data_IF_016456866514
#
_entry.id   IF_016456866514
#
_cell.length_a   1.000
_cell.length_b   1.000
_cell.length_c   1.000
_cell.angle_alpha   90.00
_cell.angle_beta   90.00
_cell.angle_gamma   90.00
#
_symmetry.space_group_name_H-M   'P 1'
#
loop_
_entity.id
_entity.type
_entity.pdbx_description
1 polymer ?
#
# COMPACT_ATOMS: atom_id res chain seq x y z
N UNK A 1 -12.59 -17.76 40.57
CA UNK A 1 -13.96 -16.86 40.00
C UNK A 1 -13.88 -16.44 38.72
N UNK A 2 -14.29 -17.49 37.91
CA UNK A 2 -15.18 -17.35 36.32
C UNK A 2 -15.16 -16.15 35.45
N UNK A 3 -14.17 -15.75 34.92
CA UNK A 3 -14.66 -14.47 33.93
C UNK A 3 -15.94 -15.52 32.84
N UNK A 4 -16.88 -15.40 32.81
CA UNK A 4 -17.71 -15.31 31.91
C UNK A 4 -16.93 -15.06 30.25
N UNK A 5 -16.92 -16.30 29.25
CA UNK A 5 -16.64 -16.33 28.46
C UNK A 5 -17.98 -15.64 27.63
N UNK A 6 -17.09 -14.22 27.06
CA UNK A 6 -18.43 -13.24 26.55
C UNK A 6 -18.53 -13.97 25.11
N UNK A 7 -19.83 -14.10 25.03
CA UNK A 7 -20.47 -15.06 23.51
C UNK A 7 -20.37 -14.63 22.78
N UNK A 8 -19.34 -15.09 22.17
CA UNK A 8 -19.00 -14.77 20.45
C UNK A 8 -20.23 -14.57 19.56
N UNK A 9 -20.66 -12.91 19.85
CA UNK A 9 -21.83 -12.89 19.02
C UNK A 9 -21.05 -12.66 17.22
N UNK A 10 -20.56 -13.37 16.66
CA UNK A 10 -20.26 -13.29 15.38
C UNK A 10 -20.53 -14.11 14.04
N UNK A 11 -21.10 -13.38 13.28
CA UNK A 11 -22.12 -14.38 12.33
C UNK A 11 -21.46 -15.09 11.56
N UNK A 12 -20.06 -15.08 11.17
CA UNK A 12 -18.92 -15.27 10.07
C UNK A 12 -18.00 -16.19 11.18
N UNK A 13 -17.23 -16.93 10.23
CA UNK A 13 -16.03 -17.81 10.69
C UNK A 13 -14.69 -16.76 10.19
N UNK A 14 -13.82 -16.39 11.39
CA UNK A 14 -12.51 -15.73 10.77
C UNK A 14 -11.27 -16.46 10.36
N UNK A 15 -10.63 -16.21 9.81
CA UNK A 15 -9.29 -17.22 9.18
C UNK A 15 -8.53 -16.53 9.84
N UNK A 16 -7.66 -16.35 10.73
CA UNK A 16 -6.44 -16.12 11.33
C UNK A 16 -5.33 -16.21 10.21
N UNK A 17 -4.59 -15.14 9.80
CA UNK A 17 -3.27 -15.54 9.13
C UNK A 17 -1.92 -15.60 10.16
N UNK A 18 -1.45 -16.84 9.73
CA UNK A 18 -0.22 -17.42 10.38
C UNK A 18 0.99 -17.05 9.99
N UNK A 19 1.00 -16.20 8.89
CA UNK A 19 2.15 -16.27 7.81
C UNK A 19 2.50 -14.80 7.49
N UNK A 20 1.89 -13.43 8.05
CA UNK A 20 2.67 -12.04 7.61
C UNK A 20 3.14 -11.56 8.60
N UNK A 21 4.65 -11.45 8.37
CA UNK A 21 5.16 -10.81 9.90
C UNK A 21 5.24 -8.94 9.33
N UNK A 22 5.10 -9.21 8.02
CA UNK A 22 5.97 -7.41 7.71
C UNK A 22 4.71 -6.58 7.27
N UNK A 23 4.68 -5.42 7.38
CA UNK A 23 3.53 -4.50 7.47
C UNK A 23 3.67 -3.85 5.76
N UNK A 24 2.09 -4.12 5.39
CA UNK A 24 1.26 -3.49 4.45
C UNK A 24 1.24 -2.06 4.40
N UNK A 25 1.04 -1.66 2.94
CA UNK A 25 0.32 -0.50 2.53
C UNK A 25 -0.84 -0.26 2.38
N UNK A 26 -1.54 0.65 3.50
CA UNK A 26 -3.05 1.41 2.85
C UNK A 26 -3.09 2.66 2.76
N UNK A 27 -4.27 3.04 2.52
CA UNK A 27 -4.71 4.78 2.52
C UNK A 27 -6.18 5.23 2.89
N UNK A 28 -5.62 6.07 3.93
CA UNK A 28 -7.35 6.95 4.11
C UNK A 28 -7.58 7.55 3.17
N UNK A 29 -8.94 7.34 2.64
CA UNK A 29 -9.68 8.08 1.27
C UNK A 29 -9.75 9.38 1.57
N UNK A 30 -10.17 10.05 2.90
CA UNK A 30 -10.59 11.19 2.77
C UNK A 30 -9.30 12.41 2.79
N UNK A 31 -8.35 11.80 3.22
CA UNK A 31 -6.89 12.89 3.05
C UNK A 31 -5.91 12.02 1.64
N UNK A 32 -6.08 11.21 1.81
CA UNK A 32 -5.10 9.87 0.84
C UNK A 32 -3.35 9.94 1.96
N UNK A 33 -3.54 10.02 3.43
CA UNK A 33 -2.99 9.53 3.65
C UNK A 33 -2.23 8.08 3.97
N UNK A 34 -0.87 7.88 4.10
CA UNK A 34 -0.81 6.27 3.65
C UNK A 34 -0.53 6.23 5.41
N UNK A 35 -0.72 4.60 5.70
CA UNK A 35 -0.52 3.85 6.88
C UNK A 35 0.12 2.53 6.49
N UNK A 36 0.98 1.96 7.44
CA UNK A 36 0.65 1.18 7.50
C UNK A 36 0.85 -0.21 8.45
N UNK A 37 0.13 -1.31 8.22
CA UNK A 37 -0.57 -2.20 9.05
C UNK A 37 -0.17 -3.72 8.64
N UNK A 38 -0.29 -4.12 9.81
CA UNK A 38 -0.35 -5.99 9.57
C UNK A 38 -2.07 -6.52 9.83
N UNK A 39 -1.65 -7.28 8.73
CA UNK A 39 -3.32 -8.36 8.07
C UNK A 39 -3.00 -9.52 9.61
N UNK A 40 -4.43 -9.54 10.01
CA UNK A 40 -4.44 -10.19 11.13
C UNK A 40 -5.62 -11.72 11.19
N UNK A 41 -6.70 -10.93 10.74
CA UNK A 41 -7.83 -12.04 10.23
C UNK A 41 -8.55 -11.59 9.60
N UNK A 42 -9.52 -12.46 8.76
CA UNK A 42 -10.59 -11.75 7.54
C UNK A 42 -11.50 -12.80 7.42
N UNK A 43 -12.87 -12.32 7.40
CA UNK A 43 -13.96 -13.04 6.80
C UNK A 43 -14.31 -13.06 5.71
N UNK A 44 -15.54 -13.32 4.98
CA UNK A 44 -16.10 -13.08 4.06
C UNK A 44 -16.35 -11.19 3.96
N UNK A 45 -16.71 -10.90 4.77
CA UNK A 45 -17.69 -9.78 5.18
C UNK A 45 -16.56 -8.43 5.95
N UNK A 46 -15.33 -9.10 6.36
CA UNK A 46 -14.41 -8.08 7.42
C UNK A 46 -13.08 -8.76 7.12
N UNK A 47 -11.92 -7.91 7.62
CA UNK A 47 -10.78 -8.20 7.82
C UNK A 47 -10.72 -7.39 9.14
N UNK A 48 -9.28 -7.91 9.96
CA UNK A 48 -9.02 -7.29 11.41
C UNK A 48 -7.53 -6.49 10.57
N UNK A 49 -7.18 -5.48 11.45
CA UNK A 49 -5.54 -5.40 10.83
C UNK A 49 -5.28 -4.45 12.20
N UNK A 50 -4.09 -4.68 12.23
CA UNK A 50 -2.86 -4.37 13.62
C UNK A 50 -2.54 -2.98 13.32
N UNK A 51 -2.47 -1.89 13.46
CA UNK A 51 -1.49 -0.98 13.48
C UNK A 51 -0.35 -0.88 14.57
N UNK A 52 0.78 -1.22 14.30
CA UNK A 52 1.76 -1.15 15.26
C UNK A 52 2.18 0.09 15.68
N UNK A 53 2.37 0.23 16.47
CA UNK A 53 3.13 1.53 18.01
C UNK A 53 4.11 2.21 17.13
N UNK A 54 4.96 1.72 16.31
CA UNK A 54 5.99 2.58 15.67
C UNK A 54 5.12 3.34 14.60
N UNK A 55 3.94 3.10 14.17
CA UNK A 55 3.04 3.82 13.32
C UNK A 55 2.26 4.69 13.84
N UNK A 56 1.70 4.81 15.57
CA UNK A 56 0.89 5.31 15.67
C UNK A 56 0.91 6.33 16.25
N UNK A 57 2.13 7.64 15.70
CA UNK A 57 1.91 9.01 16.61
C UNK A 57 0.90 9.77 15.69
N UNK A 58 0.26 9.57 14.79
CA UNK A 58 -0.49 10.70 13.92
C UNK A 58 -1.59 10.03 13.45
N UNK A 59 -2.75 8.64 13.27
CA UNK A 59 -3.33 8.33 12.85
C UNK A 59 -4.57 7.77 13.68
N UNK A 60 -5.30 8.17 14.41
CA UNK A 60 -6.62 7.63 15.05
C UNK A 60 -7.64 7.51 13.76
N UNK A 61 -8.00 6.55 13.28
CA UNK A 61 -9.09 5.96 12.06
C UNK A 61 -10.72 6.46 12.80
N UNK A 62 -11.36 7.31 12.45
CA UNK A 62 -12.37 7.39 12.74
C UNK A 62 -13.91 6.03 12.37
N UNK A 63 -14.92 6.16 12.93
CA UNK A 63 -15.48 5.37 12.98
C UNK A 63 -16.19 5.43 11.76
N UNK A 64 -16.93 4.85 10.68
CA UNK A 64 -17.63 4.91 9.18
C UNK A 64 -16.49 5.68 8.33
N UNK A 65 -15.02 5.61 8.54
CA UNK A 65 -13.99 6.12 7.81
C UNK A 65 -13.90 5.10 6.56
N UNK A 66 -13.74 5.44 5.29
CA UNK A 66 -13.53 4.65 4.47
C UNK A 66 -11.62 4.62 4.08
N UNK A 67 -11.22 3.01 4.22
CA UNK A 67 -9.87 2.83 3.94
C UNK A 67 -9.73 1.97 2.84
N UNK A 68 -8.91 2.26 1.80
CA UNK A 68 -8.27 1.10 0.66
C UNK A 68 -6.80 0.95 1.14
N UNK A 69 -7.06 -0.88 1.50
CA UNK A 69 -5.88 -1.30 2.43
C UNK A 69 -4.97 -2.25 0.80
N UNK A 70 -5.16 -1.92 -0.07
CA UNK A 70 -4.51 -2.32 -1.55
C UNK A 70 -4.00 -3.94 -1.76
N UNK A 71 -4.65 -4.19 -0.80
CA UNK A 71 -4.31 -5.97 -0.78
C UNK A 71 -4.64 -6.69 -2.03
N UNK A 72 -3.70 -7.15 -2.51
CA UNK A 72 -3.85 -8.02 -4.01
C UNK A 72 -4.62 -8.95 -3.50
N UNK A 73 -5.11 -9.83 -2.97
CA UNK A 73 -5.73 -11.13 -1.86
C UNK A 73 -7.11 -11.17 -1.98
N UNK A 74 -7.36 -12.06 -2.35
CA UNK A 74 -9.04 -12.44 -1.88
C UNK A 74 -9.08 -13.57 -1.06
N UNK A 75 -10.01 -13.23 0.07
CA UNK A 75 -10.73 -14.55 0.88
C UNK A 75 -12.10 -14.79 0.51
N UNK A 76 -12.16 -16.25 0.35
CA UNK A 76 -13.30 -16.48 -0.73
C UNK A 76 -13.41 -15.84 -1.74
N UNK A 77 -14.69 -15.15 -1.87
CA UNK A 77 -15.54 -14.31 -3.05
C UNK A 77 -15.07 -12.85 -3.37
N UNK A 78 -14.25 -12.41 -1.77
CA UNK A 78 -14.10 -10.84 -2.29
C UNK A 78 -12.44 -10.15 -1.84
N UNK A 79 -12.75 -9.30 -2.61
CA UNK A 79 -11.08 -8.80 -2.65
C UNK A 79 -10.97 -7.74 -1.29
N UNK A 80 -9.85 -7.88 -1.02
CA UNK A 80 -9.38 -7.21 0.68
C UNK A 80 -9.19 -5.40 -0.13
N UNK A 81 -9.71 -4.71 -0.59
CA UNK A 81 -9.58 -3.68 -1.34
C UNK A 81 -9.80 -2.59 -0.63
N UNK A 82 -11.03 -2.33 -0.54
CA UNK A 82 -11.66 -1.15 -0.09
C UNK A 82 -12.41 -1.40 1.09
N UNK A 83 -12.03 -0.78 2.50
CA UNK A 83 -13.09 -1.18 3.66
C UNK A 83 -13.32 0.07 4.44
N UNK A 84 -14.27 -0.30 5.75
CA UNK A 84 -15.19 0.43 6.03
C UNK A 84 -14.68 0.24 7.42
N UNK A 85 -14.15 1.19 8.42
CA UNK A 85 -14.07 1.22 9.84
C UNK A 85 -15.07 0.91 10.72
N UNK A 86 -15.30 0.59 11.31
CA UNK A 86 -16.43 -0.51 12.18
C UNK A 86 -16.51 -0.56 14.02
N UNK A 87 -14.60 -0.66 14.43
CA UNK A 87 -14.50 -0.52 15.72
C UNK A 87 -13.26 -0.82 15.93
N UNK A 88 -12.42 -0.25 16.74
CA UNK A 88 -11.21 0.06 17.12
C UNK A 88 -11.04 -0.45 18.51
N UNK A 89 -9.27 -0.91 18.83
CA UNK A 89 -9.19 -1.51 20.22
C UNK A 89 -7.88 -1.54 20.42
N UNK A 90 -7.55 -0.56 21.40
CA UNK A 90 -6.01 -0.68 21.55
C UNK A 90 -5.67 -2.07 22.61
N UNK A 91 -4.64 -2.45 22.12
CA UNK A 91 -4.08 -3.76 22.81
C UNK A 91 -2.58 -3.10 24.06
N UNK A 92 -2.83 -3.20 25.01
CA UNK A 92 -1.77 -2.59 26.16
C UNK A 92 -0.74 -3.84 26.11
N UNK A 93 -1.14 -5.33 25.56
CA UNK A 93 -0.07 -5.89 25.91
C UNK A 93 0.96 -6.19 24.44
N UNK A 94 0.70 -5.78 23.24
CA UNK A 94 1.04 -5.42 22.44
C UNK A 94 1.92 -4.34 21.92
N UNK A 95 1.12 -3.06 22.25
CA UNK A 95 1.10 -1.92 21.85
C UNK A 95 0.33 -1.38 20.78
N UNK A 96 -0.57 -2.50 19.85
CA UNK A 96 -0.47 -2.14 18.79
C UNK A 96 -2.52 -1.81 18.92
N UNK A 97 -2.78 -0.97 18.05
CA UNK A 97 -3.75 -0.58 17.58
C UNK A 97 -4.63 -1.71 16.43
N UNK A 98 -5.83 -2.52 17.16
CA UNK A 98 -7.02 -3.32 16.58
C UNK A 98 -7.72 -2.74 15.80
N UNK A 99 -7.91 -2.97 14.50
CA UNK A 99 -9.46 -1.72 13.47
C UNK A 99 -9.72 -2.92 13.16
N UNK A 100 -10.91 -3.18 13.52
CA UNK A 100 -12.16 -4.11 12.70
C UNK A 100 -12.56 -3.30 11.13
N UNK A 101 -12.47 -4.21 10.20
CA UNK A 101 -12.92 -3.10 9.18
C UNK A 101 -14.30 -3.90 8.63
N UNK A 102 -14.93 -3.34 7.92
CA UNK A 102 -16.02 -4.27 7.08
C UNK A 102 -15.82 -3.87 5.61
N UNK A 103 -15.75 -5.34 4.75
CA UNK A 103 -15.31 -4.68 2.96
C UNK A 103 -16.83 -4.34 2.13
N UNK A 104 -16.25 -3.05 1.62
CA UNK A 104 -16.99 -2.68 0.88
C UNK A 104 -16.72 -3.13 -0.76
N UNK A 105 -17.92 -3.24 -1.36
CA UNK A 105 -18.36 -4.04 -2.41
C UNK A 105 -16.72 -3.94 -3.66
N UNK A 106 -16.86 -5.20 -4.06
CA UNK A 106 -15.84 -6.22 -5.18
C UNK A 106 -15.01 -5.12 -6.17
N UNK A 107 -14.27 -5.30 -5.64
CA UNK A 107 -13.26 -5.00 -6.53
C UNK A 107 -13.17 -5.68 -7.99
N UNK A 108 -12.70 -4.98 -9.33
CA UNK A 108 -12.70 -5.71 -10.61
C UNK A 108 -11.50 -6.03 -11.00
N UNK A 109 -10.16 -6.01 -10.05
CA UNK A 109 -9.42 -6.64 -10.25
C UNK A 109 -9.28 -8.32 -9.94
N UNK A 110 -8.63 -9.22 -10.89
CA UNK A 110 -8.25 -10.05 -10.71
C UNK A 110 -6.98 -10.13 -9.71
N UNK A 111 -7.50 -10.75 -8.65
CA UNK A 111 -6.45 -11.04 -7.47
C UNK A 111 -5.17 -12.03 -8.04
N UNK A 112 -4.05 -11.34 -7.20
CA UNK A 112 -2.65 -12.37 -7.25
C UNK A 112 -2.61 -13.26 -6.30
N UNK A 113 -3.15 -13.25 -5.34
CA UNK A 113 -3.48 -14.35 -3.94
C UNK A 113 -4.74 -14.45 -3.64
N UNK A 114 -4.68 -16.17 -3.37
CA UNK A 114 -5.94 -16.28 -2.85
C UNK A 114 -5.64 -16.88 -0.88
N UNK A 115 -6.43 -16.64 -0.56
CA UNK A 115 -6.46 -17.36 1.03
C UNK A 115 -7.11 -18.45 1.25
N UNK A 116 -6.37 -19.60 1.71
CA UNK A 116 -7.66 -20.87 2.09
C UNK A 116 -8.20 -21.23 3.21
N UNK A 117 -8.51 -22.59 3.56
CA UNK A 117 -9.60 -22.50 4.64
C UNK A 117 -8.26 -22.46 6.20
N UNK A 118 -7.08 -23.09 5.87
CA UNK A 118 -6.52 -23.06 7.08
C UNK A 118 -5.59 -21.12 7.24
N UNK A 119 -5.70 -20.26 6.14
CA UNK A 119 -5.20 -18.92 6.45
C UNK A 119 -3.78 -19.14 5.37
N UNK A 120 -3.43 -19.94 4.91
CA UNK A 120 -2.14 -20.24 4.34
C UNK A 120 -2.60 -19.31 2.43
N UNK A 121 -1.42 -18.46 2.41
CA UNK A 121 -1.37 -17.67 1.05
C UNK A 121 -1.01 -18.35 -0.08
N UNK A 122 -1.87 -18.49 -1.07
CA UNK A 122 -1.33 -19.03 -2.40
C UNK A 122 -1.73 -18.36 -3.63
N UNK A 123 -0.82 -18.50 -4.59
CA UNK A 123 -1.04 -17.55 -6.05
C UNK A 123 -2.22 -17.84 -6.27
N UNK A 124 -3.14 -17.19 -7.12
CA UNK A 124 -4.45 -17.44 -7.73
C UNK A 124 -4.36 -17.94 -8.90
N UNK A 125 -3.12 -18.11 -9.49
CA UNK A 125 -2.74 -18.76 -10.91
C UNK A 125 -1.63 -19.62 -10.59
N UNK A 126 -1.75 -20.96 -10.53
CA UNK A 126 -0.37 -21.92 -10.17
C UNK A 126 0.76 -21.77 -11.53
N UNK A 127 0.42 -21.46 -12.60
CA UNK A 127 0.91 -20.76 -13.63
C UNK A 127 2.18 -19.47 -13.37
N UNK A 128 2.10 -18.58 -12.65
CA UNK A 128 2.60 -18.05 -11.94
C UNK A 128 3.93 -18.24 -11.67
N UNK A 129 5.19 -18.06 -12.34
CA UNK A 129 5.98 -18.10 -11.64
C UNK A 129 6.12 -17.13 -10.49
N UNK A 130 7.09 -17.41 -9.35
CA UNK A 130 7.30 -16.41 -8.45
C UNK A 130 8.33 -14.97 -8.90
N UNK A 131 9.62 -16.26 -9.51
CA UNK A 131 10.97 -14.86 -9.96
C UNK A 131 10.13 -13.88 -10.82
N UNK A 132 9.39 -14.76 -12.19
CA UNK A 132 8.95 -13.56 -13.10
C UNK A 132 7.52 -12.45 -12.81
N UNK A 133 7.03 -12.97 -11.63
CA UNK A 133 5.72 -12.23 -10.84
C UNK A 133 6.82 -11.07 -10.13
N UNK A 134 7.99 -11.11 -9.23
CA UNK A 134 8.84 -10.06 -8.57
C UNK A 134 9.43 -8.93 -9.73
N UNK A 135 9.98 -10.00 -10.94
CA UNK A 135 10.32 -9.24 -12.12
C UNK A 135 9.42 -8.37 -12.37
N UNK A 136 8.23 -8.72 -12.68
CA UNK A 136 6.91 -7.67 -13.21
C UNK A 136 6.52 -6.30 -12.27
N UNK A 137 6.28 -6.77 -11.03
CA UNK A 137 5.90 -6.20 -9.98
C UNK A 137 7.08 -4.82 -10.10
N UNK A 138 8.00 -5.13 -9.84
CA UNK A 138 9.32 -4.19 -10.17
C UNK A 138 9.19 -3.36 -11.18
N UNK A 139 9.26 -4.13 -12.11
CA UNK A 139 9.42 -3.12 -13.37
C UNK A 139 7.87 -2.23 -13.75
N UNK A 140 6.72 -2.72 -13.37
CA UNK A 140 5.23 -2.12 -13.63
C UNK A 140 5.43 -1.08 -12.39
N UNK A 141 6.20 -1.24 -11.66
CA UNK A 141 5.94 -0.32 -10.30
C UNK A 141 7.13 0.98 -11.14
N UNK A 142 8.64 0.62 -11.68
CA UNK A 142 9.56 2.17 -12.48
C UNK A 142 8.52 2.42 -12.94
N UNK A 143 7.42 1.90 -14.22
CA UNK A 143 6.48 2.12 -15.02
C UNK A 143 5.47 3.37 -14.60
N UNK A 144 5.16 2.78 -13.30
CA UNK A 144 3.99 3.77 -12.58
C UNK A 144 4.02 5.05 -12.15
N UNK A 145 5.48 5.06 -11.44
CA UNK A 145 6.63 6.26 -10.91
C UNK A 145 6.79 7.03 -11.82
N UNK A 146 7.14 6.32 -13.30
CA UNK A 146 7.29 7.45 -14.76
C UNK A 146 5.85 7.90 -14.89
N UNK A 147 4.95 7.18 -15.07
CA UNK A 147 3.32 8.04 -14.88
C UNK A 147 3.44 9.11 -14.02
N UNK A 148 4.09 8.99 -13.07
CA UNK A 148 3.69 9.83 -11.53
C UNK A 148 4.87 11.13 -12.00
N UNK A 149 5.82 10.73 -12.77
CA UNK A 149 6.55 12.02 -13.24
C UNK A 149 6.11 12.51 -14.45
N UNK A 150 5.55 12.46 -15.40
CA UNK A 150 4.91 12.39 -16.42
C UNK A 150 3.93 13.62 -15.83
N UNK A 151 2.67 13.43 -15.33
CA UNK A 151 1.72 14.20 -14.37
C UNK A 151 2.46 15.60 -13.81
N UNK A 152 3.73 15.75 -13.12
CA UNK A 152 4.37 16.53 -12.33
C UNK A 152 5.02 17.59 -13.50
N UNK A 153 5.64 17.08 -14.65
CA UNK A 153 6.56 17.83 -15.50
C UNK A 153 5.37 18.66 -16.61
N UNK A 154 3.99 17.83 -16.52
CA UNK A 154 3.04 18.71 -16.69
C UNK A 154 2.51 19.76 -15.66
N UNK A 155 2.51 19.48 -14.40
CA UNK A 155 2.11 19.95 -13.49
C UNK A 155 3.21 21.80 -13.67
N UNK A 156 4.60 21.69 -13.56
CA UNK A 156 5.37 22.86 -13.45
C UNK A 156 4.84 23.58 -14.42
N UNK A 157 4.91 23.67 -16.18
CA UNK A 157 4.79 24.95 -16.74
C UNK A 157 3.14 25.29 -16.35
N UNK A 158 2.05 24.50 -15.84
CA UNK A 158 1.14 24.71 -16.03
C UNK A 158 1.18 26.01 -14.67
N UNK A 159 1.96 25.62 -13.36
CA UNK A 159 1.73 26.16 -12.47
C UNK A 159 2.55 27.73 -12.45
N UNK A 160 3.32 27.69 -13.37
CA UNK A 160 4.23 28.69 -13.62
C UNK A 160 3.57 29.85 -14.52
N UNK A 161 1.94 29.59 -15.30
CA UNK A 161 1.16 30.33 -15.69
C UNK A 161 0.30 30.76 -15.01
N UNK A 162 -0.50 30.27 -13.42
CA UNK A 162 -1.65 30.51 -12.89
C UNK A 162 -1.03 31.10 -11.23
N UNK A 163 0.24 30.82 -11.22
CA UNK A 163 0.50 31.49 -9.87
C UNK A 163 1.64 32.48 -9.86
N UNK A 164 1.87 33.18 -10.81
CA UNK A 164 2.94 33.94 -11.10
C UNK A 164 2.35 35.10 -9.99
N UNK A 165 1.61 35.71 -9.28
CA UNK A 165 0.77 36.50 -8.17
C UNK A 165 1.00 35.94 -7.25
N UNK A 166 1.46 34.89 -6.78
CA UNK A 166 1.53 34.17 -5.32
C UNK A 166 2.63 34.20 -4.84
N UNK A 167 2.80 35.30 -3.35
CA UNK A 167 3.53 35.74 -2.67
C UNK A 167 3.93 34.45 -2.40
N UNK A 168 5.65 34.21 -2.57
CA UNK A 168 6.26 33.11 -2.11
C UNK A 168 6.41 32.38 -3.50
N UNK A 169 5.81 32.23 -4.88
CA UNK A 169 6.13 31.85 -5.44
C UNK A 169 7.40 31.01 -5.76
N UNK A 170 8.55 31.21 -5.95
CA UNK A 170 9.95 30.36 -5.86
C UNK A 170 9.82 29.51 -5.37
N UNK A 171 9.65 29.78 -3.98
CA UNK A 171 9.74 28.46 -2.28
C UNK A 171 8.97 27.35 -2.73
N UNK A 172 7.89 27.76 -3.12
CA UNK A 172 6.54 27.08 -3.60
C UNK A 172 7.30 25.69 -4.62
N UNK A 173 7.33 26.86 -5.51
CA UNK A 173 8.24 25.87 -7.08
C UNK A 173 9.37 25.32 -6.60
N UNK A 174 9.98 26.06 -5.75
CA UNK A 174 11.07 24.83 -5.30
C UNK A 174 11.21 23.72 -4.92
N UNK A 175 10.34 23.81 -3.33
CA UNK A 175 10.03 23.34 -2.47
C UNK A 175 9.02 21.98 -2.76
N UNK A 176 8.44 22.64 -3.38
CA UNK A 176 6.90 21.32 -3.82
C UNK A 176 6.87 21.02 -4.73
N UNK A 177 8.05 21.08 -5.88
CA UNK A 177 7.54 20.65 -7.35
C UNK A 177 9.04 20.54 -7.77
N UNK A 178 9.78 21.07 -7.48
CA UNK A 178 11.59 20.51 -8.19
C UNK A 178 11.95 19.73 -6.88
N UNK A 179 11.90 19.94 -6.12
CA UNK A 179 12.37 18.66 -4.63
C UNK A 179 11.64 17.42 -5.37
N UNK A 180 10.37 17.41 -5.19
CA UNK A 180 9.68 16.85 -5.49
C UNK A 180 9.83 15.48 -7.00
N UNK A 181 9.72 16.46 -8.02
CA UNK A 181 10.25 16.31 -9.74
C UNK A 181 12.03 15.07 -9.34
N UNK A 182 12.88 15.73 -8.45
CA UNK A 182 14.02 15.31 -8.33
C UNK A 182 13.67 14.12 -7.20
N UNK A 183 12.95 13.89 -6.75
CA UNK A 183 12.81 12.19 -5.38
C UNK A 183 11.98 11.57 -6.27
N UNK A 184 11.01 11.62 -6.92
CA UNK A 184 10.15 10.92 -8.03
C UNK A 184 11.24 10.36 -9.15
N UNK A 185 12.08 11.26 -9.77
CA UNK A 185 13.24 10.64 -10.73
C UNK A 185 14.24 9.89 -10.24
N UNK A 186 14.54 10.03 -8.55
CA UNK A 186 15.49 9.24 -7.76
C UNK A 186 15.30 8.00 -7.46
N UNK A 187 13.71 7.59 -7.44
CA UNK A 187 12.87 6.73 -7.00
C UNK A 187 12.62 5.66 -7.96
N UNK A 188 12.54 6.40 -9.57
CA UNK A 188 12.35 5.41 -10.90
C UNK A 188 13.87 5.09 -10.78
N UNK A 189 14.91 5.60 -10.99
CA UNK A 189 16.35 5.27 -11.13
C UNK A 189 16.40 3.40 -10.21
N UNK A 190 16.64 3.74 -8.61
CA UNK A 190 16.14 3.00 -7.64
C UNK A 190 14.87 1.82 -8.43
N UNK A 191 14.55 1.61 -8.43
CA UNK A 191 13.47 0.94 -8.61
C UNK A 191 14.35 -0.05 -9.93
N UNK A 192 14.46 0.29 -11.24
CA UNK A 192 15.44 -0.12 -12.17
C UNK A 192 16.65 -0.70 -12.01
N UNK A 193 17.07 -0.25 -11.17
CA UNK A 193 18.67 -0.71 -10.70
C UNK A 193 18.09 -2.04 -9.74
N UNK A 194 16.83 -1.72 -8.55
CA UNK A 194 16.43 -3.27 -8.26
C UNK A 194 15.95 -4.40 -8.94
N UNK A 195 15.07 -3.52 -10.16
CA UNK A 195 14.74 -4.59 -11.09
C UNK A 195 16.21 -5.37 -11.62
N UNK A 196 17.24 -4.21 -12.38
CA UNK A 196 18.20 -5.35 -13.37
C UNK A 196 18.88 -5.81 -12.16
N UNK A 197 18.99 -5.28 -10.90
CA UNK A 197 19.65 -6.38 -9.65
C UNK A 197 19.04 -8.19 -9.79
N UNK A 198 17.65 -8.10 -9.77
CA UNK A 198 16.56 -9.31 -9.68
C UNK A 198 16.93 -10.27 -11.63
N UNK A 199 17.32 -9.27 -12.25
CA UNK A 199 16.90 -10.03 -13.26
C UNK A 199 18.50 -10.82 -13.59
N UNK A 200 19.81 -10.31 -12.83
CA UNK A 200 20.98 -10.22 -12.72
C UNK A 200 21.18 -11.78 -12.44
N UNK A 201 20.50 -11.33 -10.55
CA UNK A 201 20.53 -12.46 -9.99
C UNK A 201 19.65 -13.91 -9.78
N UNK A 202 18.66 -13.70 -10.69
CA UNK A 202 17.73 -14.59 -10.55
C UNK A 202 18.27 -15.51 -12.15
N UNK A 203 18.73 -14.57 -12.91
CA UNK A 203 19.57 -16.09 -14.44
C UNK A 203 20.76 -16.55 -13.73
N UNK A 204 21.37 -16.03 -12.54
CA UNK A 204 22.80 -16.64 -11.77
C UNK A 204 22.33 -17.36 -10.73
N UNK A 205 21.45 -17.60 -10.12
CA UNK A 205 20.66 -17.92 -8.98
C UNK A 205 21.52 -18.21 -7.64
N UNK A 206 22.07 -16.42 -7.90
CA UNK A 206 22.79 -15.85 -6.49
C UNK A 206 21.48 -14.75 -5.85
N UNK A 207 20.60 -14.29 -6.33
CA UNK A 207 18.98 -13.78 -5.30
C UNK A 207 18.38 -14.94 -5.44
N UNK A 208 18.07 -14.50 -4.00
CA UNK A 208 16.67 -15.17 -3.19
C UNK A 208 15.05 -13.86 -3.53
N UNK A 209 13.81 -13.93 -3.40
CA UNK A 209 12.92 -13.05 -3.20
C UNK A 209 13.10 -12.27 -1.52
N UNK A 210 14.33 -13.03 -0.82
CA UNK A 210 14.59 -12.57 0.18
C UNK A 210 15.29 -11.66 0.69
N UNK A 211 15.62 -11.24 -0.18
CA UNK A 211 17.38 -10.51 -0.36
C UNK A 211 17.23 -8.87 -0.02
N UNK A 212 15.91 -8.29 -0.38
CA UNK A 212 15.19 -7.02 -0.27
C UNK A 212 15.03 -6.62 1.04
N UNK A 213 15.76 -5.62 1.54
CA UNK A 213 15.28 -4.90 2.45
C UNK A 213 13.96 -4.30 2.23
N UNK A 214 13.36 -4.61 2.87
CA UNK A 214 11.75 -4.51 2.88
C UNK A 214 11.64 -2.73 3.14
N UNK A 215 12.35 -2.03 4.15
CA UNK A 215 12.23 -0.89 4.54
C UNK A 215 12.77 -0.25 3.46
N UNK A 216 13.84 -0.10 2.87
CA UNK A 216 14.26 0.31 1.55
C UNK A 216 13.01 0.31 0.39
N UNK A 217 12.57 -0.80 0.23
CA UNK A 217 11.81 -1.07 -0.38
C UNK A 217 10.55 -0.69 -0.45
N UNK A 218 10.22 0.09 0.75
CA UNK A 218 9.00 0.54 1.11
C UNK A 218 8.92 2.28 0.72
N UNK A 219 10.38 3.04 1.09
CA UNK A 219 10.46 4.15 0.68
C UNK A 219 10.47 4.48 -0.22
N UNK A 220 10.90 3.55 -1.71
CA UNK A 220 10.29 3.68 -3.19
C UNK A 220 9.17 3.57 -3.07
N UNK A 221 8.25 3.18 -2.48
CA UNK A 221 6.89 3.49 -2.81
C UNK A 221 6.06 4.16 -2.16
N UNK A 222 6.28 5.03 -1.11
CA UNK A 222 6.08 5.91 -0.49
C UNK A 222 5.87 7.23 -1.29
N UNK A 223 4.30 7.28 -1.46
CA UNK A 223 3.99 8.92 -1.90
C UNK A 223 5.04 10.19 -1.76
N UNK A 224 4.95 10.98 -2.63
CA UNK A 224 6.00 12.26 -2.80
C UNK A 224 4.91 13.59 -2.95
N UNK A 225 3.45 13.31 -2.95
CA UNK A 225 2.81 14.33 -3.33
C UNK A 225 1.71 14.33 -2.23
N UNK A 226 1.76 15.77 -1.02
CA UNK A 226 0.83 15.51 -0.20
C UNK A 226 -0.64 16.07 -0.52
N UNK A 227 -1.60 15.52 -0.89
CA UNK A 227 -2.81 15.45 -1.51
C UNK A 227 -3.18 16.98 -0.49
N UNK A 228 -3.07 16.73 0.82
CA UNK A 228 -3.77 17.80 1.49
C UNK A 228 -2.83 18.93 1.15
N UNK A 229 -1.85 19.34 1.24
CA UNK A 229 -0.77 20.69 0.80
C UNK A 229 -1.24 20.64 -0.49
N UNK A 230 -1.71 19.79 -1.68
CA UNK A 230 -1.90 20.55 -2.66
C UNK A 230 -3.22 21.20 -2.68
N UNK A 231 -4.23 20.90 -2.50
CA UNK A 231 -5.51 21.19 -2.54
C UNK A 231 -5.62 22.52 -1.47
N UNK A 232 -4.64 22.34 0.05
CA UNK A 232 -4.58 23.91 0.46
C UNK A 232 -3.87 25.29 -0.56
N UNK A 233 -2.78 24.68 -0.95
CA UNK A 233 -2.29 25.74 -1.69
C UNK A 233 -2.66 25.98 -3.15
N UNK A 234 -3.57 25.04 -3.84
CA UNK A 234 -4.09 24.73 -5.69
C UNK A 234 -6.03 24.59 -5.18
N UNK A 235 -6.63 25.64 -5.30
CA UNK A 235 -8.17 26.40 -5.81
C UNK A 235 -8.43 25.44 -7.27
N UNK A 236 -7.74 25.59 -7.96
CA UNK A 236 -7.58 25.41 -9.24
C UNK A 236 -8.19 24.05 -9.63
N UNK A 237 -9.28 23.24 -10.02
CA UNK A 237 -10.05 22.05 -10.55
C UNK A 237 -8.84 21.53 -11.26
N UNK A 238 -8.42 21.87 -12.43
CA UNK A 238 -7.49 21.50 -13.49
C UNK A 238 -6.20 20.86 -12.88
N UNK A 239 -5.86 21.53 -11.46
CA UNK A 239 -4.96 21.04 -10.91
C UNK A 239 -5.48 19.75 -9.94
N UNK A 240 -6.17 19.75 -9.48
CA UNK A 240 -7.02 18.39 -8.77
C UNK A 240 -6.60 17.75 -9.27
N UNK A 241 -7.53 17.43 -10.74
CA UNK A 241 -7.30 16.45 -11.37
C UNK A 241 -5.96 16.32 -11.82
N UNK A 242 -4.89 16.52 -11.79
CA UNK A 242 -4.16 15.95 -11.91
C UNK A 242 -3.46 15.53 -10.95
N UNK A 243 -3.12 15.99 -9.48
CA UNK A 243 -3.41 15.49 -8.44
C UNK A 243 -4.02 14.00 -7.79
N UNK A 244 -5.09 14.04 -8.43
CA UNK A 244 -5.83 12.51 -8.33
C UNK A 244 -5.79 11.67 -9.18
N UNK A 245 -4.93 12.06 -10.35
CA UNK A 245 -4.54 11.08 -11.97
C UNK A 245 -3.26 10.28 -10.67
N UNK A 246 -2.12 11.29 -10.37
CA UNK A 246 -0.90 11.02 -9.79
C UNK A 246 -1.74 9.94 -8.37
N UNK A 247 -2.77 9.96 -7.59
CA UNK A 247 -3.18 8.95 -6.48
C UNK A 247 -3.49 7.79 -7.17
N UNK A 248 -4.44 7.94 -8.15
CA UNK A 248 -4.71 7.01 -8.78
C UNK A 248 -3.65 5.93 -9.34
N UNK A 249 -2.42 6.28 -9.66
CA UNK A 249 -1.12 5.92 -10.14
C UNK A 249 -0.54 5.38 -8.91
N UNK A 250 -0.46 5.78 -7.35
CA UNK A 250 -0.36 5.54 -6.49
C UNK A 250 -0.69 3.98 -5.45
N UNK A 251 -1.87 4.40 -5.71
CA UNK A 251 -3.07 2.94 -4.86
C UNK A 251 -2.40 1.63 -6.12
N UNK A 252 -2.06 1.96 -7.57
CA UNK A 252 -1.59 0.86 -7.68
C UNK A 252 -0.08 0.76 -7.61
N UNK A 253 0.63 1.88 -6.89
CA UNK A 253 1.93 1.18 -6.63
C UNK A 253 1.80 0.39 -5.42
N UNK A 254 1.31 0.71 -4.50
CA UNK A 254 0.92 0.27 -2.54
C UNK A 254 0.15 -1.13 -3.20
N UNK A 255 -0.56 -1.43 -4.59
CA UNK A 255 -1.35 -2.97 -4.61
C UNK A 255 1.00 -3.46 -5.39
N UNK A 256 1.22 -3.12 -5.87
CA UNK A 256 2.43 -4.22 -5.95
C UNK A 256 3.65 -3.91 -4.84
N UNK A 257 3.27 -3.19 -4.13
CA UNK A 257 4.23 -3.49 -2.94
C UNK A 257 3.60 -4.08 -1.79
N UNK A 258 2.89 -4.26 -1.82
CA UNK A 258 1.85 -5.45 -0.80
C UNK A 258 2.09 -6.72 -1.60
N UNK A 259 1.89 -6.91 -3.22
CA UNK A 259 2.38 -8.44 -3.54
C UNK A 259 3.89 -8.31 -3.59
N UNK A 260 4.75 -7.71 -3.72
CA UNK A 260 5.74 -7.91 -3.06
C UNK A 260 6.01 -8.37 -1.97
N UNK A 261 5.37 -7.92 -0.58
CA UNK A 261 5.42 -8.09 0.34
C UNK A 261 5.07 -9.62 0.97
N UNK A 262 3.38 -9.67 0.44
CA UNK A 262 2.95 -10.77 0.13
C UNK A 262 3.75 -12.39 -0.70
N UNK A 263 4.46 -12.06 -1.45
CA UNK A 263 5.66 -13.23 -1.44
C UNK A 263 7.15 -13.35 -0.97
N UNK A 264 6.63 -12.34 -0.15
CA UNK A 264 8.51 -12.20 0.55
C UNK A 264 8.16 -13.20 1.83
N UNK A 265 6.61 -12.71 2.28
CA UNK A 265 6.19 -13.82 3.32
C UNK A 265 6.23 -15.67 3.48
N UNK A 266 5.75 -15.56 1.56
CA UNK A 266 5.14 -17.25 1.50
C UNK A 266 7.02 -17.42 1.36
N UNK A 267 7.80 -16.93 0.91
CA UNK A 267 9.30 -17.31 0.82
C UNK A 267 10.13 -17.69 1.88
N UNK A 268 9.65 -16.72 2.79
CA UNK A 268 10.25 -16.88 3.96
C UNK A 268 9.40 -18.07 4.84
N UNK A 269 8.47 -18.49 4.29
CA UNK A 269 7.63 -19.82 5.07
C UNK A 269 7.98 -20.89 4.72
N UNK A 270 8.18 -20.97 3.24
CA UNK A 270 8.87 -21.90 2.65
C UNK A 270 10.62 -22.21 3.07
N UNK A 271 11.50 -21.19 3.54
CA UNK A 271 12.74 -21.66 3.94
C UNK A 271 12.83 -21.77 5.50
N UNK A 272 11.71 -21.76 6.30
CA UNK A 272 11.32 -22.07 7.93
C UNK A 272 10.42 -23.37 7.91
N UNK A 273 10.53 -23.74 7.00
CA UNK A 273 9.74 -25.66 6.55
C UNK A 273 10.68 -26.69 6.00
#
# INVERSE_FOLDING_TARGET
MNKLAAIDNRREQRIAYSCISLPFLGIRMPDHIQFQFLLVDSSSSGVQIAIPDWVIEWDRFVDGEELRLCLPVTSGESTLETCRVRWQKADQATNEQFVGLVQLKKSFSEPIFKIDEFGMIELSNSGLETRSLVLRLLKDSAVLKRGVLIYLEHFLPYFSRIARDFEHYDEIRGFMLEDTLKLVKSKIKQLEDLHGRFVEGFADNSLSATDVDMNSLRDLYRSEVSNALFKMTFPDQLLLNYIEEIKNLELRLFTNYNALVTLYSMALEDSLG
#
